data_IF_638731311794
#
_entry.id   IF_638731311794
#
_cell.length_a   1.000
_cell.length_b   1.000
_cell.length_c   1.000
_cell.angle_alpha   90.00
_cell.angle_beta   90.00
_cell.angle_gamma   90.00
#
_symmetry.space_group_name_H-M   'P 1'
#
loop_
_entity.id
_entity.type
_entity.pdbx_description
1 polymer ?
#
# COMPACT_ATOMS: atom_id res chain seq x y z
N UNK A 1 -0.77 7.04 -10.86
CA UNK A 1 0.03 8.51 -11.20
C UNK A 1 0.32 9.28 -9.55
N UNK A 2 0.19 9.28 -8.77
CA UNK A 2 0.65 9.27 -7.13
C UNK A 2 1.89 9.13 -6.97
N UNK A 3 1.79 7.90 -7.17
CA UNK A 3 2.77 6.68 -6.89
C UNK A 3 4.08 7.52 -8.03
N UNK A 4 3.75 7.82 -9.01
CA UNK A 4 4.62 8.47 -10.22
C UNK A 4 5.22 9.41 -9.80
N UNK A 5 4.58 10.44 -9.12
CA UNK A 5 4.96 11.70 -9.07
C UNK A 5 6.14 11.86 -7.55
N UNK A 6 5.58 11.11 -6.56
CA UNK A 6 6.19 10.64 -5.44
C UNK A 6 7.58 10.14 -6.30
N UNK A 7 7.63 9.05 -6.20
CA UNK A 7 9.41 8.58 -7.21
C UNK A 7 9.93 9.67 -8.47
N UNK A 8 9.08 10.36 -9.02
CA UNK A 8 10.00 11.77 -9.74
C UNK A 8 10.64 12.57 -8.85
N UNK A 9 10.16 12.78 -7.63
CA UNK A 9 10.17 13.83 -6.73
C UNK A 9 11.53 13.47 -5.94
N UNK A 10 11.79 12.18 -5.90
CA UNK A 10 13.01 11.52 -4.99
C UNK A 10 13.54 11.06 -5.78
N UNK A 11 13.29 10.28 -6.68
CA UNK A 11 14.42 9.18 -7.43
C UNK A 11 15.36 9.82 -8.65
N UNK A 12 15.87 9.22 -8.95
CA UNK A 12 16.83 9.47 -10.24
C UNK A 12 17.05 8.15 -11.15
N UNK A 13 16.65 8.42 -12.51
CA UNK A 13 16.81 6.65 -12.89
C UNK A 13 18.18 5.86 -12.90
N UNK A 14 17.61 4.92 -11.93
CA UNK A 14 19.06 4.15 -11.74
C UNK A 14 19.04 3.79 -9.75
N UNK A 15 18.19 5.26 -9.51
CA UNK A 15 18.07 5.32 -8.13
C UNK A 15 17.04 3.44 -7.32
N UNK A 16 17.70 2.72 -6.28
CA UNK A 16 17.30 1.88 -5.92
C UNK A 16 15.82 1.61 -4.94
N UNK A 17 15.05 1.26 -5.24
CA UNK A 17 13.78 1.02 -4.58
C UNK A 17 13.17 0.42 -3.70
N UNK A 18 13.02 -0.05 -2.15
CA UNK A 18 12.35 -1.12 -1.98
C UNK A 18 10.96 -1.51 -1.52
N UNK A 19 10.61 -2.24 -2.52
CA UNK A 19 8.57 -2.63 -2.21
C UNK A 19 8.46 -3.89 -1.80
N UNK A 20 7.50 -4.17 -1.68
CA UNK A 20 6.34 -5.61 -1.57
C UNK A 20 6.26 -5.83 -2.58
N UNK A 21 6.47 -7.15 -3.20
CA UNK A 21 6.43 -8.26 -4.47
C UNK A 21 4.95 -8.01 -5.07
N UNK A 22 4.63 -7.66 -6.39
CA UNK A 22 3.49 -8.40 -7.05
C UNK A 22 3.05 -9.74 -6.13
N UNK A 23 3.59 -10.78 -6.05
CA UNK A 23 3.00 -12.06 -5.49
C UNK A 23 2.72 -12.12 -4.02
N UNK A 24 3.52 -11.25 -3.23
CA UNK A 24 3.15 -11.05 -1.86
C UNK A 24 1.80 -10.04 -1.56
N UNK A 25 1.46 -9.35 -2.54
CA UNK A 25 0.22 -8.43 -2.56
C UNK A 25 0.63 -7.22 -2.95
N UNK A 26 1.57 -6.79 -3.78
CA UNK A 26 2.06 -5.48 -3.86
C UNK A 26 1.37 -4.97 -5.18
N UNK A 27 1.36 -3.53 -5.76
CA UNK A 27 1.09 -3.08 -6.49
C UNK A 27 2.02 -3.00 -7.88
N UNK A 28 1.09 -3.01 -8.62
CA UNK A 28 1.55 -2.86 -10.16
C UNK A 28 2.78 -2.35 -10.42
N UNK A 29 2.46 -0.73 -9.78
CA UNK A 29 3.49 0.56 -9.90
C UNK A 29 4.43 0.46 -8.79
N UNK A 30 4.30 -0.59 -7.87
CA UNK A 30 5.37 -1.32 -6.79
C UNK A 30 6.64 -1.57 -7.54
N UNK A 31 6.56 -2.65 -8.28
CA UNK A 31 7.64 -3.40 -8.40
C UNK A 31 6.96 -4.06 -9.75
N UNK A 32 6.36 -4.10 -10.23
CA UNK A 32 5.89 -5.16 -11.77
C UNK A 32 7.30 -4.76 -12.46
N UNK A 33 7.50 -5.82 -13.19
CA UNK A 33 8.51 -5.92 -14.44
C UNK A 33 8.07 -4.98 -15.66
N UNK A 34 6.56 -5.07 -16.06
CA UNK A 34 5.76 -4.65 -16.97
C UNK A 34 5.39 -3.06 -16.82
N UNK A 35 6.04 -2.64 -15.34
CA UNK A 35 5.15 -1.61 -15.16
C UNK A 35 6.41 -0.02 -15.21
N UNK A 36 6.29 0.97 -15.44
CA UNK A 36 6.98 2.28 -16.00
C UNK A 36 8.26 1.99 -14.48
N UNK A 37 8.06 2.00 -13.40
CA UNK A 37 8.90 1.77 -12.55
C UNK A 37 10.26 1.05 -12.33
N UNK A 38 9.85 -0.40 -12.79
CA UNK A 38 11.17 -1.59 -13.38
C UNK A 38 11.89 -0.84 -14.22
N UNK A 39 11.42 0.22 -15.41
CA UNK A 39 12.22 0.39 -16.39
C UNK A 39 13.12 2.01 -16.15
N UNK A 40 12.95 2.40 -14.82
CA UNK A 40 13.54 3.95 -14.46
C UNK A 40 14.53 3.35 -13.09
N UNK A 41 14.23 2.73 -12.68
CA UNK A 41 14.59 1.83 -10.93
C UNK A 41 14.55 1.00 -10.96
N UNK A 42 15.94 0.70 -9.78
CA UNK A 42 16.26 -0.34 -9.23
C UNK A 42 15.39 -1.32 -8.18
N UNK A 43 14.58 -1.45 -8.73
CA UNK A 43 13.70 -2.24 -7.85
C UNK A 43 13.94 -3.64 -7.42
N UNK A 44 14.40 -3.58 -5.62
CA UNK A 44 14.17 -4.81 -4.62
C UNK A 44 13.30 -4.98 -4.35
N UNK A 45 12.45 -6.03 -4.27
CA UNK A 45 11.52 -6.44 -3.27
C UNK A 45 11.58 -7.48 -1.94
N UNK A 46 10.73 -6.94 -0.90
CA UNK A 46 10.08 -8.10 -0.07
C UNK A 46 8.79 -8.69 0.00
N UNK A 47 8.66 -9.71 0.77
CA UNK A 47 7.78 -10.49 0.35
C UNK A 47 7.06 -11.12 2.06
N UNK A 48 6.15 -12.22 2.01
CA UNK A 48 5.67 -12.19 2.96
C UNK A 48 6.44 -13.41 3.83
N UNK A 49 6.33 -13.68 4.94
CA UNK A 49 6.43 -14.85 5.56
C UNK A 49 6.01 -16.01 5.51
N UNK A 50 6.15 -17.38 5.79
CA UNK A 50 5.35 -18.88 5.59
C UNK A 50 4.34 -18.64 6.35
N UNK A 51 4.01 -18.15 6.86
CA UNK A 51 2.31 -17.56 7.45
C UNK A 51 1.41 -17.01 7.04
N UNK A 52 1.72 -15.98 5.88
CA UNK A 52 1.11 -15.15 4.70
C UNK A 52 1.46 -13.71 5.57
N UNK A 53 2.49 -13.33 6.42
CA UNK A 53 2.46 -12.29 6.85
C UNK A 53 3.48 -11.35 6.25
N UNK A 54 3.86 -9.98 6.18
CA UNK A 54 4.36 -9.42 5.76
C UNK A 54 5.81 -10.05 6.82
N UNK A 55 6.79 -10.08 6.10
CA UNK A 55 8.06 -10.27 6.48
C UNK A 55 9.19 -9.12 6.83
N UNK A 56 8.66 -8.46 8.28
CA UNK A 56 9.50 -7.48 8.77
C UNK A 56 11.33 -7.87 8.91
N UNK A 57 11.82 -9.00 9.07
CA UNK A 57 12.91 -9.35 9.24
C UNK A 57 13.86 -9.40 7.94
N UNK A 58 12.74 -9.70 6.78
CA UNK A 58 13.41 -9.54 5.35
C UNK A 58 13.63 -8.14 4.57
N UNK A 59 12.92 -7.47 5.68
CA UNK A 59 12.80 -5.59 5.37
C UNK A 59 13.89 -5.12 5.69
N UNK A 60 14.70 -5.41 7.13
CA UNK A 60 15.47 -5.25 7.87
C UNK A 60 17.08 -5.68 6.94
N UNK A 61 17.15 -6.68 6.47
CA UNK A 61 18.25 -7.40 5.87
C UNK A 61 18.22 -7.05 4.38
N UNK A 62 17.34 -6.37 3.49
CA UNK A 62 17.49 -5.70 2.89
C UNK A 62 17.79 -3.85 2.86
N UNK A 63 17.18 -3.84 3.82
CA UNK A 63 17.65 -2.29 4.27
C UNK A 63 19.22 -1.90 4.42
N UNK A 64 19.50 -3.00 5.45
CA UNK A 64 21.16 -3.40 5.42
C UNK A 64 21.90 -3.45 4.45
N UNK A 65 21.55 -4.27 3.47
CA UNK A 65 22.34 -5.12 2.75
C UNK A 65 22.34 -4.02 1.18
N UNK A 66 21.37 -3.25 1.00
CA UNK A 66 21.12 -2.45 -0.42
C UNK A 66 20.87 -1.45 -0.15
N UNK A 67 20.64 -0.72 0.85
CA UNK A 67 20.39 0.81 1.43
C UNK A 67 19.73 1.21 0.56
N UNK A 68 18.33 1.06 0.05
CA UNK A 68 17.89 1.81 -1.34
C UNK A 68 17.39 3.53 -0.51
N UNK A 69 17.18 3.94 -1.76
CA UNK A 69 16.75 5.38 -1.51
C UNK A 69 15.10 5.61 -1.76
N UNK A 70 14.34 4.79 -1.38
CA UNK A 70 13.15 4.65 -1.02
C UNK A 70 12.66 3.26 -0.59
N UNK A 71 12.15 3.40 0.12
CA UNK A 71 10.84 2.42 1.21
C UNK A 71 9.26 2.39 0.58
N UNK A 72 8.91 1.81 -0.36
CA UNK A 72 7.34 1.73 -0.38
C UNK A 72 6.86 0.85 0.24
N UNK A 73 5.91 1.13 1.22
CA UNK A 73 5.04 0.05 1.96
C UNK A 73 3.51 0.40 1.72
N UNK A 74 2.99 -0.65 1.28
CA UNK A 74 1.40 -1.14 0.84
C UNK A 74 1.23 -1.63 -0.36
N UNK A 75 0.29 -1.95 0.18
CA UNK A 75 -0.74 -3.16 -0.51
C UNK A 75 -1.84 -3.63 -1.46
N UNK A 76 -1.97 -3.89 -2.48
CA UNK A 76 -3.22 -4.10 -2.96
C UNK A 76 -3.98 -5.58 -2.87
N UNK A 77 -3.44 -6.50 -2.57
CA UNK A 77 -4.06 -8.10 -2.17
C UNK A 77 -3.64 -8.51 -0.63
N UNK A 78 -3.10 -7.90 0.53
CA UNK A 78 -2.53 -8.14 1.82
C UNK A 78 -4.29 -8.31 2.78
N UNK A 79 -4.61 -8.87 3.33
CA UNK A 79 -5.75 -9.06 4.48
C UNK A 79 -5.43 -8.47 5.55
N UNK A 80 -4.32 -8.30 5.67
CA UNK A 80 -3.70 -7.84 7.53
C UNK A 80 -3.20 -7.08 7.69
N UNK A 81 -3.23 -6.62 8.95
CA UNK A 81 -2.79 -5.00 8.98
C UNK A 81 -1.30 -5.01 9.14
N UNK A 82 -1.09 -3.52 8.50
CA UNK A 82 0.37 -3.04 7.94
C UNK A 82 0.79 -2.23 9.39
N UNK A 83 1.72 -3.24 9.89
CA UNK A 83 2.83 -2.51 11.35
C UNK A 83 3.26 -1.34 10.98
N UNK A 84 3.06 0.08 10.51
CA UNK A 84 3.52 1.38 9.77
C UNK A 84 4.62 1.51 10.94
N UNK A 85 4.60 1.49 12.40
CA UNK A 85 5.41 2.05 13.14
C UNK A 85 6.86 1.22 13.37
N UNK A 86 6.79 -0.01 13.68
CA UNK A 86 7.69 -1.55 13.14
C UNK A 86 8.41 -0.87 12.25
N UNK A 87 8.06 -0.37 10.63
CA UNK A 87 8.92 -0.32 9.72
C UNK A 87 9.45 0.92 9.83
N UNK A 88 9.04 1.89 10.23
CA UNK A 88 9.50 3.10 11.04
C UNK A 88 10.67 2.95 12.40
N UNK A 89 10.33 2.08 12.50
CA UNK A 89 11.58 1.63 13.86
C UNK A 89 12.69 0.83 13.09
N UNK A 90 12.42 0.33 12.43
CA UNK A 90 13.17 -0.77 11.44
C UNK A 90 14.02 0.27 10.68
N UNK A 91 13.27 1.46 9.98
CA UNK A 91 14.96 2.39 8.77
C UNK A 91 15.83 2.80 9.98
N UNK A 92 14.71 3.46 11.27
CA UNK A 92 15.89 4.06 11.90
C UNK A 92 16.61 2.83 12.92
N UNK A 93 16.38 1.87 13.24
CA UNK A 93 17.63 1.44 13.82
C UNK A 93 18.51 0.71 12.75
N UNK A 94 18.58 0.84 11.62
CA UNK A 94 19.34 0.45 10.58
C UNK A 94 20.00 2.06 9.91
N UNK A 95 19.62 2.54 10.15
CA UNK A 95 19.79 4.10 9.78
C UNK A 95 21.11 4.38 11.39
N UNK A 96 21.27 4.41 12.25
CA UNK A 96 21.66 4.07 13.42
C UNK A 96 22.79 3.17 13.52
N UNK A 97 22.64 2.26 13.26
CA UNK A 97 23.84 0.47 13.05
C UNK A 97 24.55 1.14 12.25
N UNK A 98 24.23 1.24 10.95
CA UNK A 98 24.88 2.28 9.62
C UNK A 98 26.35 3.02 10.28
N UNK A 99 25.50 4.51 10.72
CA UNK A 99 26.18 5.56 11.36
C UNK A 99 27.09 4.80 12.18
N UNK A 100 26.59 4.27 13.31
CA UNK A 100 27.74 3.60 14.41
C UNK A 100 28.82 2.31 13.91
N UNK A 101 28.49 1.53 13.26
CA UNK A 101 29.60 0.35 12.01
C UNK A 101 30.64 1.17 11.25
N UNK A 102 29.43 1.68 10.45
CA UNK A 102 30.32 2.07 9.16
C UNK A 102 30.47 3.99 8.57
N UNK A 103 30.41 4.61 9.58
CA UNK A 103 29.89 6.05 9.69
C UNK A 103 28.87 7.09 8.57
N UNK A 104 28.19 5.64 7.93
CA UNK A 104 27.37 6.14 6.67
C UNK A 104 26.27 6.88 7.56
N UNK A 105 25.50 8.03 6.81
CA UNK A 105 24.21 8.61 7.07
C UNK A 105 23.52 7.98 6.26
N UNK A 106 22.68 7.00 6.42
CA UNK A 106 21.72 6.77 5.82
C UNK A 106 20.43 6.84 6.08
N UNK A 107 19.17 8.01 5.39
CA UNK A 107 18.00 8.20 5.47
C UNK A 107 16.93 8.08 4.50
N UNK A 108 16.14 6.56 3.99
CA UNK A 108 15.67 7.07 2.71
C UNK A 108 14.12 7.39 3.05
N UNK A 109 13.81 7.90 1.86
CA UNK A 109 12.47 8.41 2.15
C UNK A 109 11.03 6.75 2.94
N UNK A 110 10.78 7.39 3.63
CA UNK A 110 9.43 6.22 3.83
C UNK A 110 8.07 6.57 3.08
N UNK A 111 8.01 5.69 2.30
CA UNK A 111 6.80 6.25 1.14
C UNK A 111 6.08 5.33 1.83
N UNK A 112 4.37 5.59 2.45
CA UNK A 112 3.14 4.60 2.04
C UNK A 112 2.20 4.86 1.14
N UNK A 113 1.80 3.80 0.22
CA UNK A 113 0.89 4.06 -0.52
C UNK A 113 -0.63 3.26 0.13
N UNK A 114 -1.25 3.72 0.96
CA UNK A 114 -2.30 3.35 1.54
C UNK A 114 -3.80 3.43 0.83
N UNK A 115 -3.88 3.51 -0.76
CA UNK A 115 -4.88 3.11 -1.45
C UNK A 115 -5.67 2.51 -0.93
N UNK A 116 -5.82 0.74 -1.37
CA UNK A 116 -6.65 -0.08 -0.54
C UNK A 116 -7.31 0.33 0.90
N UNK A 117 -6.39 0.89 2.04
CA UNK A 117 -6.70 0.88 3.16
C UNK A 117 -7.30 2.74 3.89
N UNK A 118 -7.07 3.26 2.81
CA UNK A 118 -7.18 5.05 3.82
C UNK A 118 -8.71 4.74 3.82
N UNK A 119 -10.05 4.23 3.43
CA UNK A 119 -11.05 4.36 4.08
C UNK A 119 -11.10 3.77 5.16
N UNK A 120 -9.91 2.82 5.72
CA UNK A 120 -9.87 1.84 7.19
C UNK A 120 -9.52 3.10 7.84
N UNK A 121 -8.05 4.08 7.40
CA UNK A 121 -7.48 4.33 8.39
C UNK A 121 -8.26 5.88 8.51
N UNK A 122 -9.06 6.32 7.86
CA UNK A 122 -10.28 7.24 8.05
C UNK A 122 -11.11 7.14 9.18
N UNK A 123 -11.40 6.14 9.25
CA UNK A 123 -12.40 5.46 10.50
C UNK A 123 -12.25 4.64 11.49
N UNK A 124 -10.73 4.53 11.56
CA UNK A 124 -9.91 4.22 12.67
C UNK A 124 -9.83 2.81 12.99
N UNK A 125 -10.43 1.74 12.14
CA UNK A 125 -10.01 0.50 11.63
C UNK A 125 -9.15 0.33 11.28
N UNK A 126 -7.84 0.60 10.89
CA UNK A 126 -6.36 0.29 10.67
C UNK A 126 -5.41 1.19 11.01
N UNK A 127 -3.77 1.06 11.37
CA UNK A 127 -2.87 2.00 11.80
C UNK A 127 -2.75 2.69 10.93
N UNK A 128 -2.68 4.15 11.45
CA UNK A 128 -2.50 5.39 10.41
C UNK A 128 -1.04 5.55 10.26
N UNK A 129 -0.23 5.53 9.20
CA UNK A 129 0.74 5.90 8.23
C UNK A 129 1.38 7.40 8.92
N UNK A 130 0.41 8.04 8.85
CA UNK A 130 0.78 10.03 9.13
C UNK A 130 1.56 9.81 10.48
N UNK A 131 2.16 10.89 10.63
CA UNK A 131 3.27 10.88 11.52
C UNK A 131 4.49 10.20 11.38
N UNK A 132 4.27 8.67 10.55
CA UNK A 132 5.26 8.07 10.97
C UNK A 132 6.48 8.21 9.22
N UNK A 133 5.32 8.29 8.40
CA UNK A 133 5.82 8.26 6.48
C UNK A 133 6.19 9.43 6.40
N UNK A 134 7.22 10.05 5.42
CA UNK A 134 7.75 10.96 4.69
C UNK A 134 6.70 11.24 3.82
N UNK A 135 6.12 10.15 3.26
CA UNK A 135 5.08 10.71 1.79
C UNK A 135 4.24 9.71 1.55
N UNK A 136 3.10 9.94 1.49
CA UNK A 136 1.70 9.07 2.12
C UNK A 136 1.05 8.83 0.60
N UNK A 137 0.56 7.84 -0.03
CA UNK A 137 -0.18 8.67 -1.17
C UNK A 137 -1.42 7.43 -1.54
N UNK A 138 -2.41 7.83 -1.90
CA UNK A 138 -3.69 7.10 -1.93
C UNK A 138 -3.99 7.53 -3.16
N UNK A 139 -5.73 6.65 -3.36
CA UNK A 139 -6.53 6.80 -3.94
C UNK A 139 -7.27 7.16 -3.71
N UNK A 140 -8.76 8.06 -4.28
CA UNK A 140 -9.77 8.50 -3.65
C UNK A 140 -11.05 7.47 -3.98
N UNK A 141 -11.05 6.57 -5.13
CA UNK A 141 -12.00 6.11 -5.64
C UNK A 141 -11.92 4.31 -4.88
N UNK A 142 -11.49 3.89 -4.11
CA UNK A 142 -11.51 2.59 -3.31
C UNK A 142 -12.46 2.93 -2.32
N UNK A 143 -11.87 2.20 -0.47
CA UNK A 143 -12.28 2.74 0.13
C UNK A 143 -12.89 3.90 0.77
N UNK A 144 -12.05 4.67 0.21
CA UNK A 144 -11.98 6.71 0.81
C UNK A 144 -13.67 6.87 0.10
N UNK A 145 -14.13 5.82 -1.05
CA UNK A 145 -15.42 5.86 -1.17
C UNK A 145 -15.76 7.10 -2.18
N UNK A 146 -14.99 7.89 -2.73
CA UNK A 146 -14.51 9.23 -3.41
C UNK A 146 -14.74 9.32 -5.25
N UNK A 147 -14.30 10.26 -6.05
CA UNK A 147 -14.08 10.06 -7.57
C UNK A 147 -12.74 9.86 -7.56
N UNK A 148 -12.41 9.25 -8.83
CA UNK A 148 -11.18 8.10 -9.18
C UNK A 148 -10.00 9.68 -9.12
N UNK A 149 -9.29 9.22 -8.84
CA UNK A 149 -7.94 10.40 -8.42
C UNK A 149 -7.10 9.81 -7.45
N UNK A 150 -5.93 10.54 -7.45
CA UNK A 150 -4.89 10.25 -6.66
C UNK A 150 -4.49 11.68 -5.75
N UNK A 151 -4.13 10.78 -4.51
CA UNK A 151 -3.67 12.48 -3.36
C UNK A 151 -2.76 12.09 -2.86
N UNK A 152 -1.67 12.86 -2.88
CA UNK A 152 -0.50 12.83 -1.90
C UNK A 152 -0.59 13.43 -0.80
N UNK A 153 0.60 13.37 0.29
CA UNK A 153 0.34 14.08 1.76
C UNK A 153 2.16 14.06 1.91
N UNK A 154 2.75 14.26 2.61
CA UNK A 154 4.02 14.70 2.44
C UNK A 154 4.35 15.57 3.79
N UNK A 155 5.48 15.04 4.43
CA UNK A 155 5.88 16.16 5.23
C UNK A 155 6.27 17.73 5.45
N UNK A 156 6.01 18.61 5.44
CA UNK A 156 5.82 20.48 5.29
C UNK A 156 7.87 20.31 4.17
N UNK A 157 8.39 20.32 4.98
CA UNK A 157 10.14 19.81 3.67
C UNK A 157 9.90 19.69 2.59
N UNK A 158 9.03 18.61 1.87
CA UNK A 158 8.92 17.52 1.12
C UNK A 158 8.01 18.23 0.32
N UNK A 159 7.23 19.14 0.33
CA UNK A 159 5.82 19.74 -0.54
C UNK A 159 6.55 20.42 -1.56
N UNK A 160 7.51 21.18 -1.56
CA UNK A 160 7.63 21.77 -2.72
C UNK A 160 8.68 21.08 -4.13
N UNK A 161 9.23 19.99 -3.64
CA UNK A 161 9.80 18.49 -4.21
C UNK A 161 8.23 17.55 -4.75
N UNK A 162 7.56 17.62 -4.32
CA UNK A 162 5.99 16.96 -4.68
C UNK A 162 5.12 17.95 -5.18
N UNK A 163 5.09 19.12 -5.17
CA UNK A 163 4.34 20.26 -5.84
C UNK A 163 5.18 20.32 -7.39
N UNK A 164 6.58 20.66 -7.23
CA UNK A 164 6.65 20.15 -8.74
C UNK A 164 7.08 19.32 -9.39
N UNK A 165 7.17 17.82 -9.13
CA UNK A 165 6.44 16.90 -9.61
C UNK A 165 5.45 16.81 -10.03
N UNK A 166 4.57 16.91 -9.53
CA UNK A 166 3.59 16.97 -10.00
C UNK A 166 3.22 18.28 -11.09
N UNK A 167 2.99 19.70 -10.63
CA UNK A 167 3.00 20.27 -12.02
C UNK A 167 4.47 20.95 -11.74
N UNK A 168 4.94 21.38 -13.16
CA UNK A 168 4.80 21.03 -14.19
C UNK A 168 5.35 19.27 -14.67
N UNK A 169 6.01 18.54 -13.25
CA UNK A 169 6.62 17.50 -13.71
C UNK A 169 5.56 16.28 -14.12
N UNK A 170 4.99 16.31 -14.08
CA UNK A 170 3.91 14.68 -14.54
C UNK A 170 2.58 15.24 -15.02
N UNK A 171 2.02 16.35 -14.78
CA UNK A 171 0.36 16.65 -14.76
C UNK A 171 0.26 18.11 -15.33
N UNK A 172 -0.62 18.18 -16.31
CA UNK A 172 -1.13 19.76 -16.47
C UNK A 172 -2.24 20.26 -15.56
N UNK A 173 -3.33 21.13 -16.68
CA UNK A 173 -4.39 21.64 -15.44
C UNK A 173 -5.39 20.76 -15.06
N UNK A 174 -5.82 20.47 -13.93
CA UNK A 174 -6.28 19.52 -13.03
C UNK A 174 -8.16 19.64 -13.51
N UNK A 175 -8.50 17.99 -13.40
CA UNK A 175 -10.26 18.28 -13.58
C UNK A 175 -11.05 18.57 -12.14
N UNK A 176 -11.15 19.82 -12.59
CA UNK A 176 -11.46 20.79 -11.13
C UNK A 176 -12.90 20.07 -10.58
N UNK A 177 -13.80 19.58 -11.16
CA UNK A 177 -15.13 19.48 -11.03
C UNK A 177 -14.36 17.41 -9.89
N UNK A 178 -13.45 16.91 -10.37
CA UNK A 178 -12.70 15.87 -9.64
C UNK A 178 -13.14 16.31 -8.68
N UNK A 179 -12.00 17.46 -8.13
CA UNK A 179 -11.27 17.98 -6.97
C UNK A 179 -12.26 18.23 -6.20
N UNK A 180 -13.65 19.39 -6.07
CA UNK A 180 -14.57 19.02 -6.03
C UNK A 180 -15.17 17.97 -5.47
N UNK A 181 -15.38 16.81 -6.10
CA UNK A 181 -16.21 15.66 -5.53
C UNK A 181 -14.74 14.83 -4.69
N UNK A 182 -13.47 15.28 -4.79
CA UNK A 182 -12.91 14.82 -3.46
C UNK A 182 -12.89 15.71 -2.42
N UNK A 183 -13.16 16.45 -2.74
CA UNK A 183 -13.39 17.70 -0.94
C UNK A 183 -15.04 17.11 -0.55
N UNK A 184 -16.11 16.75 -1.48
CA UNK A 184 -17.30 15.77 -0.74
C UNK A 184 -16.52 15.05 -0.36
N UNK A 185 -16.00 13.90 -0.50
CA UNK A 185 -15.98 12.94 0.14
C UNK A 185 -14.55 12.62 1.15
N UNK A 186 -14.21 13.55 1.21
CA UNK A 186 -13.47 13.85 2.52
C UNK A 186 -14.50 14.21 3.63
N UNK A 187 -15.04 15.09 3.31
CA UNK A 187 -16.17 15.55 4.44
C UNK A 187 -17.09 14.73 4.87
N UNK A 188 -17.58 13.43 4.08
CA UNK A 188 -18.32 12.69 4.29
C UNK A 188 -17.60 11.35 5.10
N UNK A 189 -16.15 11.21 4.56
CA UNK A 189 -15.35 10.10 5.63
C UNK A 189 -14.96 10.90 7.09
N UNK A 190 -15.16 12.31 7.20
CA UNK A 190 -15.04 12.62 8.68
C UNK A 190 -16.63 12.17 9.66
N UNK A 191 -17.56 11.76 8.64
CA UNK A 191 -19.01 11.49 9.43
C UNK A 191 -19.27 9.87 10.43
N UNK A 192 -20.11 10.03 11.21
CA UNK A 192 -20.40 8.63 11.73
C UNK A 192 -21.25 7.85 10.59
N UNK A 193 -21.76 7.91 9.87
CA UNK A 193 -22.21 7.05 9.50
C UNK A 193 -21.20 6.83 8.15
N UNK A 194 -19.96 7.24 7.79
CA UNK A 194 -19.29 6.74 7.38
C UNK A 194 -18.01 5.90 7.64
N UNK A 195 -18.14 6.08 9.20
CA UNK A 195 -17.04 5.40 9.95
C UNK A 195 -17.93 3.86 10.24
N UNK A 196 -19.10 4.24 10.82
CA UNK A 196 -20.92 2.84 11.08
C UNK A 196 -19.95 1.97 9.50
N UNK A 197 -19.90 2.11 8.46
CA UNK A 197 -20.34 2.00 7.22
C UNK A 197 -18.77 0.96 7.13
N UNK A 198 -17.49 1.71 7.37
CA UNK A 198 -16.26 1.20 7.02
C UNK A 198 -16.39 0.17 8.22
N UNK A 199 -16.99 0.16 9.19
CA UNK A 199 -16.70 -0.90 10.34
C UNK A 199 -17.92 -1.87 9.82
N UNK A 200 -18.79 -1.66 9.16
CA UNK A 200 -19.36 -3.08 8.70
C UNK A 200 -18.87 -3.51 7.58
N UNK A 201 -18.11 -2.86 6.75
CA UNK A 201 -17.51 -3.25 5.88
C UNK A 201 -16.19 -4.36 6.14
N UNK A 202 -15.78 -4.32 7.27
CA UNK A 202 -14.57 -4.67 7.70
C UNK A 202 -15.15 -6.24 8.71
N UNK A 203 -16.67 -5.67 9.14
CA UNK A 203 -17.35 -7.00 9.46
C UNK A 203 -17.51 -8.15 8.87
N UNK A 204 -18.19 -7.67 7.41
CA UNK A 204 -18.57 -8.18 6.83
C UNK A 204 -17.66 -9.48 5.69
N UNK A 205 -16.49 -8.55 5.98
CA UNK A 205 -15.09 -9.22 5.69
C UNK A 205 -14.69 -10.15 5.82
N UNK A 206 -14.53 -10.42 7.19
CA UNK A 206 -14.49 -10.92 8.40
C UNK A 206 -15.44 -12.39 8.78
N UNK A 207 -16.61 -12.14 8.62
CA UNK A 207 -17.75 -12.97 8.84
C UNK A 207 -17.40 -13.79 7.47
N UNK A 208 -17.22 -13.68 6.63
CA UNK A 208 -17.48 -14.50 4.67
C UNK A 208 -15.92 -15.15 5.20
N UNK A 209 -14.98 -14.65 5.28
CA UNK A 209 -13.56 -15.43 5.60
C UNK A 209 -13.81 -16.11 6.88
N UNK A 210 -14.50 -16.36 7.78
CA UNK A 210 -14.51 -16.63 9.01
C UNK A 210 -15.82 -18.20 8.32
N UNK A 211 -16.49 -18.06 7.44
CA UNK A 211 -17.21 -18.94 7.03
C UNK A 211 -16.76 -19.77 5.79
N UNK A 212 -15.66 -19.42 5.06
CA UNK A 212 -15.08 -20.31 4.25
C UNK A 212 -14.01 -21.03 4.91
N UNK A 213 -13.73 -20.44 6.33
CA UNK A 213 -12.64 -21.70 7.00
C UNK A 213 -13.48 -22.68 7.64
N UNK A 214 -15.08 -22.34 8.37
CA UNK A 214 -15.57 -23.45 8.75
C UNK A 214 -16.24 -24.28 7.91
N UNK A 215 -16.09 -23.84 6.54
CA UNK A 215 -16.55 -24.53 5.24
C UNK A 215 -15.01 -25.59 4.85
N UNK A 216 -14.21 -25.56 5.23
CA UNK A 216 -12.52 -26.02 5.20
C UNK A 216 -11.81 -25.67 3.73
N UNK A 217 -12.27 -24.33 3.48
CA UNK A 217 -10.92 -23.45 2.39
C UNK A 217 -10.20 -23.31 3.24
N UNK A 218 -8.85 -22.80 2.30
CA UNK A 218 -8.16 -21.88 2.76
C UNK A 218 -8.04 -20.74 2.87
N UNK A 219 -7.81 -19.63 3.72
CA UNK A 219 -7.43 -18.35 3.82
C UNK A 219 -6.16 -18.35 4.07
N UNK A 220 -5.08 -17.58 3.16
CA UNK A 220 -4.19 -16.98 3.20
C UNK A 220 -3.87 -16.49 4.43
N UNK A 221 -2.83 -16.05 5.56
CA UNK A 221 -2.89 -15.36 6.92
C UNK A 221 -3.63 -16.21 7.40
N UNK A 222 -4.87 -17.16 7.80
CA UNK A 222 -5.62 -17.71 8.22
C UNK A 222 -7.05 -16.89 8.77
N UNK A 223 -7.16 -15.58 7.73
CA UNK A 223 -8.13 -14.89 8.24
C UNK A 223 -7.80 -13.07 7.53
N UNK A 224 -8.89 -12.58 8.17
CA UNK A 224 -8.79 -10.86 7.37
C UNK A 224 -8.86 -10.33 8.78
N UNK A 225 -8.04 -8.71 8.35
CA UNK A 225 -8.36 -7.76 9.70
C UNK A 225 -8.54 -6.92 9.05
N UNK A 226 -9.14 -6.66 7.47
CA UNK A 226 -9.35 -5.08 6.95
C UNK A 226 -10.76 -5.63 5.92
N UNK A 227 -10.92 -5.16 4.33
CA UNK A 227 -12.26 -5.34 3.82
C UNK A 227 -11.98 -6.32 2.77
N UNK A 228 -11.33 -6.88 2.56
CA UNK A 228 -11.03 -8.30 1.70
C UNK A 228 -10.21 -9.54 2.47
N UNK A 229 -10.38 -10.70 1.95
CA UNK A 229 -9.75 -11.76 2.40
C UNK A 229 -9.02 -12.52 1.09
N UNK A 230 -8.25 -13.61 1.02
CA UNK A 230 -7.55 -13.83 0.01
C UNK A 230 -7.88 -15.33 0.36
N UNK A 231 -8.62 -16.13 -0.58
CA UNK A 231 -8.73 -17.18 -1.00
C UNK A 231 -7.36 -18.46 -1.49
N UNK A 232 -7.19 -19.51 -0.91
CA UNK A 232 -6.40 -20.56 -1.08
C UNK A 232 -6.85 -20.98 -2.43
N UNK A 233 -6.70 -21.30 -3.70
CA UNK A 233 -6.70 -22.01 -4.45
C UNK A 233 -6.20 -23.61 -4.65
N UNK A 234 -5.40 -23.97 -3.87
CA UNK A 234 -4.33 -24.86 -4.07
C UNK A 234 -5.04 -26.40 -4.18
N UNK A 235 -6.01 -26.41 -3.10
CA UNK A 235 -6.76 -27.78 -3.21
C UNK A 235 -8.02 -27.51 -4.21
N UNK A 236 -8.41 -26.78 -5.11
CA UNK A 236 -9.39 -26.96 -5.92
C UNK A 236 -9.17 -26.98 -7.04
N UNK A 237 -8.30 -27.55 -7.31
CA UNK A 237 -7.32 -27.63 -8.73
C UNK A 237 -8.12 -26.81 -10.07
N UNK A 238 -8.24 -25.48 -9.29
CA UNK A 238 -8.35 -24.14 -10.86
C UNK A 238 -7.83 -23.20 -10.17
N UNK A 239 -7.72 -22.46 -11.20
CA UNK A 239 -7.36 -20.88 -11.55
C UNK A 239 -7.93 -20.04 -10.61
N UNK A 240 -7.60 -18.61 -10.12
CA UNK A 240 -8.20 -17.72 -9.93
C UNK A 240 -9.30 -17.34 -11.56
N UNK A 241 -8.84 -17.41 -12.39
CA UNK A 241 -9.41 -17.14 -13.47
C UNK A 241 -10.33 -17.87 -13.91
N UNK A 242 -10.06 -19.20 -13.83
CA UNK A 242 -11.38 -20.13 -14.14
C UNK A 242 -12.23 -19.85 -13.07
N UNK A 243 -12.01 -20.19 -11.50
CA UNK A 243 -13.49 -19.69 -10.65
C UNK A 243 -14.05 -18.44 -10.95
N UNK A 244 -13.25 -16.98 -10.93
CA UNK A 244 -14.03 -16.11 -11.22
C UNK A 244 -15.00 -16.26 -12.85
N UNK A 245 -14.37 -16.99 -13.75
CA UNK A 245 -15.68 -17.32 -14.85
C UNK A 245 -16.55 -18.23 -14.53
N UNK A 246 -16.22 -18.87 -13.96
CA UNK A 246 -17.43 -19.52 -13.49
C UNK A 246 -18.65 -19.33 -12.38
N UNK A 247 -17.95 -18.71 -11.67
CA UNK A 247 -18.63 -17.47 -10.77
C UNK A 247 -19.52 -16.54 -11.43
N UNK A 248 -18.95 -15.69 -12.49
CA UNK A 248 -19.85 -15.08 -13.22
C UNK A 248 -20.66 -15.51 -14.09
N UNK A 249 -20.60 -17.00 -14.57
CA UNK A 249 -21.71 -17.78 -15.26
C UNK A 249 -22.83 -18.34 -14.32
N UNK A 250 -22.17 -18.63 -12.84
CA UNK A 250 -23.63 -19.16 -12.23
C UNK A 250 -24.19 -18.38 -11.12
N UNK A 251 -23.63 -17.53 -11.21
CA UNK A 251 -23.90 -15.99 -9.58
C UNK A 251 -24.90 -15.39 -10.36
N UNK A 252 -25.55 -15.40 -11.75
CA UNK A 252 -27.04 -14.52 -11.72
C UNK A 252 -28.43 -15.20 -11.36
#
# INVERSE_FOLDING_TARGET
HANMCAYYAFLQPGDMLLSMSLDAGGHLSHSSAVSFVSRFYNVKQYGLDKNGYINYDEIEQMLLAHMPKLILVGASAYSREIDFKRIADIITEVSDHLMARDNIHYEPIYMVDMAHIAGLIAAGDHQSPFGLADVITTTSQKTLRGPRGGIIFCKPEYAKFIDKAVFPGNSGGPHMNTIAAKAVAGEEALTDEYRNYIHQVVKNAKAMSDEFIKMGYEIISGGTDNHMFLLSLAAANCSGAQLQEKLEKEAH
#
